data_IF_168668200534
#
_entry.id   IF_168668200534
#
_cell.length_a   1.000
_cell.length_b   1.000
_cell.length_c   1.000
_cell.angle_alpha   90.00
_cell.angle_beta   90.00
_cell.angle_gamma   90.00
#
_symmetry.space_group_name_H-M   'P 1'
#
loop_
_entity.id
_entity.type
_entity.pdbx_description
1 polymer ?
#
# COMPACT_ATOMS: atom_id res chain seq x y z
N UNK A 1 7.22 -17.25 -55.73
CA UNK A 1 8.42 -17.04 -54.71
C UNK A 1 8.34 -17.83 -53.45
N UNK A 2 8.78 -18.64 -53.20
CA UNK A 2 8.87 -19.29 -51.47
C UNK A 2 9.95 -19.19 -51.02
N UNK A 3 10.14 -18.00 -49.74
CA UNK A 3 11.63 -18.29 -49.01
C UNK A 3 10.69 -17.59 -47.63
N UNK A 4 11.07 -19.20 -46.77
CA UNK A 4 11.93 -19.68 -45.87
C UNK A 4 11.94 -19.68 -44.46
N UNK A 5 11.36 -20.05 -43.84
CA UNK A 5 11.12 -19.99 -42.48
C UNK A 5 12.18 -20.87 -41.57
N UNK A 6 13.33 -20.17 -41.41
CA UNK A 6 13.89 -20.83 -40.39
C UNK A 6 14.04 -21.17 -39.19
N UNK A 7 13.90 -21.84 -38.67
CA UNK A 7 13.15 -22.66 -37.22
C UNK A 7 14.73 -23.08 -36.15
N UNK A 8 14.74 -21.58 -35.46
CA UNK A 8 15.81 -21.49 -34.35
C UNK A 8 15.72 -22.72 -33.52
N UNK A 9 16.48 -23.78 -33.69
CA UNK A 9 16.76 -25.10 -32.86
C UNK A 9 17.64 -24.44 -32.09
N UNK A 10 17.21 -24.38 -30.53
CA UNK A 10 17.66 -23.99 -29.48
C UNK A 10 18.07 -25.58 -28.61
N UNK A 11 19.92 -25.94 -28.23
CA UNK A 11 20.19 -27.15 -27.78
C UNK A 11 20.78 -26.75 -26.34
N UNK A 12 19.56 -27.43 -25.46
CA UNK A 12 19.55 -28.12 -24.05
C UNK A 12 21.10 -28.56 -24.12
N UNK A 13 21.96 -27.52 -23.24
CA UNK A 13 23.37 -28.21 -22.62
C UNK A 13 22.72 -28.46 -21.32
N UNK A 14 22.96 -29.86 -21.12
CA UNK A 14 22.69 -30.32 -19.49
C UNK A 14 24.10 -29.91 -18.64
N UNK A 15 23.96 -29.69 -17.46
CA UNK A 15 25.19 -29.44 -16.72
C UNK A 15 26.04 -30.84 -16.66
N UNK A 16 27.15 -31.09 -16.65
CA UNK A 16 27.86 -32.51 -15.61
C UNK A 16 27.86 -32.51 -14.40
N UNK A 17 27.57 -33.61 -14.18
CA UNK A 17 27.34 -33.88 -12.66
C UNK A 17 28.66 -34.24 -12.18
N UNK A 18 29.50 -33.80 -11.17
CA UNK A 18 30.68 -34.05 -10.41
C UNK A 18 30.32 -35.34 -9.41
N UNK A 19 30.57 -36.57 -9.63
CA UNK A 19 30.95 -37.50 -8.32
C UNK A 19 31.75 -36.30 -7.53
N UNK A 20 31.43 -36.93 -6.31
CA UNK A 20 32.32 -36.46 -5.28
C UNK A 20 33.21 -37.80 -4.77
N UNK A 21 34.55 -37.26 -4.31
CA UNK A 21 35.40 -38.56 -4.11
C UNK A 21 34.91 -39.36 -2.60
N UNK A 22 35.54 -41.12 -3.14
CA UNK A 22 34.78 -42.11 -1.98
C UNK A 22 36.66 -41.80 -1.12
N UNK A 23 36.37 -41.21 0.09
CA UNK A 23 37.30 -41.38 0.51
C UNK A 23 37.53 -42.20 1.84
N UNK A 24 38.47 -43.37 2.13
CA UNK A 24 39.00 -44.42 2.71
C UNK A 24 38.57 -44.02 3.92
N UNK A 25 37.97 -45.52 4.53
CA UNK A 25 38.32 -45.99 6.05
C UNK A 25 39.52 -46.36 6.06
N UNK A 26 40.27 -45.57 7.26
CA UNK A 26 41.70 -46.05 7.95
C UNK A 26 41.52 -45.86 8.87
N UNK A 27 41.54 -46.35 10.01
CA UNK A 27 42.37 -46.61 11.57
C UNK A 27 41.94 -45.85 12.73
N UNK A 28 40.99 -46.79 13.23
CA UNK A 28 40.86 -47.05 14.84
C UNK A 28 42.50 -46.54 15.44
N UNK A 29 42.65 -46.11 16.98
CA UNK A 29 43.74 -45.54 17.57
C UNK A 29 43.00 -45.07 18.64
N UNK A 30 43.97 -45.70 20.17
CA UNK A 30 43.58 -45.30 20.94
C UNK A 30 43.89 -44.20 21.88
N UNK A 31 42.83 -43.62 22.99
CA UNK A 31 43.89 -42.86 24.21
C UNK A 31 44.41 -42.29 24.02
N UNK A 32 43.59 -40.50 23.74
CA UNK A 32 44.18 -39.67 24.42
C UNK A 32 43.13 -38.87 24.68
N UNK A 33 43.83 -38.34 26.19
CA UNK A 33 43.15 -37.62 27.38
C UNK A 33 42.49 -36.33 26.90
N UNK A 34 41.05 -36.16 27.12
CA UNK A 34 39.86 -34.99 27.10
C UNK A 34 40.59 -34.13 27.84
N UNK A 35 41.70 -33.29 27.63
CA UNK A 35 42.24 -32.06 28.45
C UNK A 35 40.89 -31.46 28.25
N UNK A 36 40.11 -30.91 28.79
CA UNK A 36 39.55 -29.57 29.06
C UNK A 36 39.55 -28.61 28.74
N UNK A 37 39.00 -28.14 27.58
CA UNK A 37 39.49 -26.77 26.19
C UNK A 37 37.78 -26.28 26.68
N UNK A 38 37.55 -26.18 27.89
CA UNK A 38 36.61 -25.49 28.31
C UNK A 38 36.18 -23.70 28.66
N UNK A 39 37.37 -22.97 28.00
CA UNK A 39 37.24 -21.66 27.79
C UNK A 39 38.61 -20.79 26.66
N UNK A 40 37.38 -20.63 25.53
CA UNK A 40 37.96 -19.65 24.61
C UNK A 40 36.71 -19.90 23.68
N UNK A 41 35.09 -20.50 23.83
CA UNK A 41 34.25 -20.61 23.08
C UNK A 41 33.61 -18.87 23.00
N UNK A 42 33.85 -18.12 24.30
CA UNK A 42 32.91 -16.58 24.50
C UNK A 42 33.23 -16.12 23.51
N UNK A 43 35.31 -16.04 23.57
CA UNK A 43 36.14 -15.03 22.65
C UNK A 43 35.32 -14.72 21.40
N UNK A 44 35.76 -16.40 20.47
CA UNK A 44 35.24 -16.76 19.21
C UNK A 44 33.42 -16.37 19.37
N UNK A 45 32.53 -16.57 19.71
CA UNK A 45 31.17 -15.80 19.52
C UNK A 45 31.34 -14.54 19.91
N UNK A 46 31.78 -13.90 20.37
CA UNK A 46 32.10 -11.76 19.97
C UNK A 46 32.44 -11.83 18.91
N UNK A 47 33.71 -12.20 18.25
CA UNK A 47 34.60 -12.35 17.17
C UNK A 47 33.36 -12.34 16.12
N UNK A 48 32.74 -13.34 15.87
CA UNK A 48 32.05 -13.69 15.17
C UNK A 48 30.31 -12.78 15.13
N UNK A 49 30.54 -12.38 16.21
CA UNK A 49 28.87 -11.19 16.18
C UNK A 49 29.71 -10.08 15.34
N UNK A 50 30.57 -9.58 15.45
CA UNK A 50 31.03 -7.95 15.23
C UNK A 50 31.49 -8.33 13.63
N UNK A 51 31.99 -9.65 13.51
CA UNK A 51 32.06 -9.64 11.66
C UNK A 51 30.82 -9.50 10.85
N UNK A 52 29.78 -10.18 11.56
CA UNK A 52 28.46 -10.16 11.03
C UNK A 52 28.02 -8.72 11.29
N UNK A 53 27.92 -8.14 11.89
CA UNK A 53 27.61 -6.65 12.47
C UNK A 53 28.29 -5.99 10.38
N UNK A 54 29.59 -6.33 11.04
CA UNK A 54 30.01 -5.36 9.81
C UNK A 54 29.63 -6.03 8.15
N UNK A 55 29.65 -6.73 8.26
CA UNK A 55 29.60 -7.74 7.04
C UNK A 55 27.96 -7.14 6.16
N UNK A 56 27.26 -6.97 7.48
CA UNK A 56 25.48 -6.48 7.31
C UNK A 56 25.47 -4.79 7.03
N UNK A 57 26.28 -4.32 7.81
CA UNK A 57 26.79 -2.64 7.67
C UNK A 57 27.00 -2.62 6.44
N UNK A 58 28.23 -3.46 6.01
CA UNK A 58 28.91 -2.86 4.34
C UNK A 58 27.42 -3.14 3.44
N UNK A 59 26.80 -4.23 3.34
CA UNK A 59 25.76 -4.84 2.41
C UNK A 59 24.63 -3.71 2.30
N UNK A 60 24.42 -3.37 3.68
CA UNK A 60 23.35 -2.74 4.08
C UNK A 60 23.72 -1.16 2.86
N UNK A 61 24.69 -0.80 3.37
CA UNK A 61 25.22 0.67 2.52
C UNK A 61 25.87 0.36 1.09
N UNK A 62 26.05 -0.74 0.55
CA UNK A 62 25.93 -0.85 -0.85
C UNK A 62 24.39 -0.68 -1.71
N UNK A 63 23.47 -1.73 -1.08
CA UNK A 63 22.46 -1.79 -1.58
C UNK A 63 21.36 -0.13 -1.43
N UNK A 64 22.01 0.70 0.07
CA UNK A 64 21.34 1.58 -0.12
C UNK A 64 21.78 2.79 -1.34
N UNK A 65 23.10 2.86 -1.61
CA UNK A 65 23.86 3.20 -2.50
C UNK A 65 23.23 2.95 -4.03
N UNK A 66 23.55 1.97 -4.64
CA UNK A 66 22.73 1.55 -5.76
C UNK A 66 21.43 1.43 -5.86
N UNK A 67 20.39 1.18 -4.58
CA UNK A 67 18.87 1.98 -4.93
C UNK A 67 18.84 3.91 -5.22
N UNK A 68 19.76 4.06 -4.51
CA UNK A 68 19.50 5.80 -4.74
C UNK A 68 20.34 6.18 -5.88
N UNK A 69 21.29 5.80 -6.99
CA UNK A 69 21.70 5.54 -8.11
C UNK A 69 20.43 5.04 -9.09
N UNK A 70 19.84 3.94 -9.19
CA UNK A 70 19.06 3.76 -9.96
C UNK A 70 17.52 4.31 -9.99
N UNK A 71 17.43 4.71 -8.60
CA UNK A 71 16.22 6.26 -8.99
C UNK A 71 16.47 7.00 -8.99
N UNK A 72 17.23 7.85 -8.66
CA UNK A 72 17.66 9.17 -9.58
C UNK A 72 17.38 8.78 -11.04
N UNK A 73 17.82 7.76 -12.28
CA UNK A 73 17.63 7.90 -13.22
C UNK A 73 16.32 7.38 -13.78
N UNK A 74 15.86 6.66 -12.88
CA UNK A 74 13.83 6.09 -13.19
C UNK A 74 13.16 7.46 -12.61
N UNK A 75 13.17 8.44 -11.66
CA UNK A 75 12.68 9.33 -11.79
C UNK A 75 13.08 10.47 -12.72
N UNK A 76 14.38 10.88 -12.72
CA UNK A 76 14.65 11.87 -13.84
C UNK A 76 14.09 11.39 -15.52
N UNK A 77 13.88 9.89 -15.37
CA UNK A 77 13.61 8.99 -16.98
C UNK A 77 11.95 9.46 -17.00
N UNK A 78 11.12 9.04 -15.51
CA UNK A 78 9.32 9.35 -15.67
C UNK A 78 9.25 10.94 -15.71
N UNK A 79 10.11 11.75 -15.24
CA UNK A 79 9.32 12.86 -14.79
C UNK A 79 9.56 13.65 -16.17
N UNK A 80 10.99 13.26 -16.69
CA UNK A 80 11.07 14.36 -18.32
C UNK A 80 10.31 13.52 -19.57
N UNK A 81 10.08 12.16 -19.35
CA UNK A 81 8.59 11.77 -19.94
C UNK A 81 7.55 12.28 -19.61
N UNK A 82 7.02 11.89 -19.11
CA UNK A 82 5.73 13.01 -18.34
C UNK A 82 5.82 14.27 -18.76
N UNK A 83 6.68 15.10 -18.97
CA UNK A 83 6.55 16.44 -19.08
C UNK A 83 6.90 16.49 -20.52
N UNK A 84 7.40 16.11 -21.58
CA UNK A 84 7.24 15.93 -23.00
C UNK A 84 5.91 15.38 -23.45
N UNK A 85 5.33 14.19 -22.81
CA UNK A 85 4.25 13.96 -22.68
C UNK A 85 3.21 14.42 -22.65
N UNK A 86 3.22 15.50 -21.76
CA UNK A 86 1.72 16.33 -21.64
C UNK A 86 2.12 17.54 -22.07
N UNK A 87 3.63 18.32 -22.69
CA UNK A 87 3.53 19.36 -23.71
C UNK A 87 2.87 18.78 -25.06
N UNK A 88 3.08 17.41 -25.59
CA UNK A 88 2.69 16.79 -27.00
C UNK A 88 1.25 16.71 -26.83
N UNK A 89 0.62 16.26 -25.85
CA UNK A 89 -0.41 16.21 -25.74
C UNK A 89 -1.69 17.48 -25.77
N UNK A 90 -1.04 19.00 -25.10
CA UNK A 90 -1.24 19.90 -25.11
C UNK A 90 -1.86 20.68 -26.64
N UNK A 91 -0.46 19.95 -27.01
CA UNK A 91 -0.20 20.47 -28.87
C UNK A 91 -1.22 19.72 -29.37
N UNK A 92 -1.27 18.39 -29.31
CA UNK A 92 -2.43 17.58 -29.92
C UNK A 92 -3.74 17.74 -29.89
N UNK A 93 -3.64 18.35 -28.74
CA UNK A 93 -5.81 18.94 -28.17
C UNK A 93 -5.66 20.29 -28.90
N UNK A 94 -4.86 20.81 -29.16
CA UNK A 94 -4.80 22.41 -29.75
C UNK A 94 -5.08 23.31 -28.69
N UNK A 95 -5.10 23.15 -27.18
CA UNK A 95 -5.49 23.94 -26.33
C UNK A 95 -4.28 25.09 -25.74
N UNK A 96 -4.73 26.10 -26.68
CA UNK A 96 -3.99 27.56 -26.56
C UNK A 96 -4.12 28.11 -24.94
N UNK A 97 -2.45 28.30 -24.70
CA UNK A 97 -1.47 29.71 -24.35
C UNK A 97 -2.05 29.47 -22.87
N UNK A 98 -2.72 29.49 -21.91
CA UNK A 98 -3.15 29.55 -20.52
C UNK A 98 -2.83 28.83 -19.34
N UNK A 99 -2.68 27.37 -19.93
CA UNK A 99 -2.84 26.50 -18.71
C UNK A 99 -1.37 25.98 -18.54
N UNK A 100 -0.31 26.43 -18.41
CA UNK A 100 1.34 25.60 -18.27
C UNK A 100 2.17 26.11 -17.16
N UNK A 101 2.09 27.30 -16.33
CA UNK A 101 3.43 27.66 -15.80
C UNK A 101 3.01 26.86 -14.27
N UNK A 102 1.79 26.46 -13.63
CA UNK A 102 1.58 26.14 -12.40
C UNK A 102 1.33 24.73 -12.57
N UNK A 103 1.08 23.82 -13.61
CA UNK A 103 1.53 22.64 -13.46
C UNK A 103 2.76 22.04 -13.71
N UNK A 104 3.51 23.04 -14.66
CA UNK A 104 5.10 23.10 -14.38
C UNK A 104 5.82 22.69 -12.94
N UNK A 105 5.39 23.72 -12.42
CA UNK A 105 5.88 23.93 -11.43
C UNK A 105 5.81 23.10 -9.82
N UNK A 106 4.28 22.58 -9.99
CA UNK A 106 3.57 21.14 -9.94
C UNK A 106 4.64 19.71 -10.15
N UNK A 107 5.06 19.62 -11.51
CA UNK A 107 5.60 18.71 -11.43
C UNK A 107 7.48 18.91 -11.06
N UNK A 108 7.36 19.84 -11.37
CA UNK A 108 8.89 20.01 -10.38
C UNK A 108 8.74 20.27 -8.64
N UNK A 109 7.97 20.70 -8.57
CA UNK A 109 7.61 20.59 -6.93
C UNK A 109 7.33 18.61 -6.73
N UNK A 110 6.86 18.34 -7.00
CA UNK A 110 6.47 16.72 -7.09
C UNK A 110 7.69 16.18 -7.66
N UNK A 111 8.85 16.51 -8.15
CA UNK A 111 9.89 15.36 -8.64
C UNK A 111 10.93 16.12 -7.04
N UNK A 112 11.28 17.21 -6.95
CA UNK A 112 11.66 17.65 -5.75
C UNK A 112 11.77 16.66 -4.09
N UNK A 113 10.16 16.52 -4.16
CA UNK A 113 9.65 15.87 -3.47
C UNK A 113 9.73 14.60 -3.31
N UNK A 114 9.45 13.78 -4.62
CA UNK A 114 10.54 12.51 -4.96
C UNK A 114 11.61 11.95 -4.44
N UNK A 115 12.37 13.01 -5.02
CA UNK A 115 14.07 12.83 -4.60
C UNK A 115 14.26 13.11 -3.33
N UNK A 116 13.59 13.64 -1.95
CA UNK A 116 13.42 13.86 -0.96
C UNK A 116 12.83 13.13 0.16
N UNK A 117 11.68 12.26 -0.65
CA UNK A 117 10.81 11.61 0.32
C UNK A 117 10.94 10.02 0.55
N UNK A 118 12.02 9.55 0.10
CA UNK A 118 12.39 7.97 0.28
C UNK A 118 12.88 7.63 1.63
N UNK A 119 14.06 8.63 2.26
CA UNK A 119 14.87 8.18 2.53
C UNK A 119 14.67 8.24 4.37
N UNK A 120 13.32 9.03 4.50
CA UNK A 120 13.19 8.54 5.85
C UNK A 120 11.50 7.91 6.00
N UNK A 121 10.85 7.35 4.60
CA UNK A 121 9.59 5.70 4.78
C UNK A 121 10.50 4.48 4.33
N UNK A 122 11.73 4.69 3.76
CA UNK A 122 12.14 3.34 3.18
C UNK A 122 13.01 2.74 4.32
N UNK A 123 14.29 4.09 4.95
CA UNK A 123 14.65 3.85 6.70
C UNK A 123 13.51 3.57 7.43
N UNK A 124 12.49 4.16 7.45
CA UNK A 124 11.60 4.15 8.95
C UNK A 124 10.90 2.79 8.86
N UNK A 125 10.75 2.31 7.00
CA UNK A 125 9.90 0.67 7.30
C UNK A 125 11.00 0.16 7.31
N UNK A 126 12.65 0.34 6.91
CA UNK A 126 13.33 -0.89 7.74
C UNK A 126 13.68 -0.92 9.16
N UNK A 127 13.49 0.24 9.73
CA UNK A 127 13.81 0.35 11.00
C UNK A 127 12.39 -0.28 11.66
N UNK A 128 11.24 0.16 11.41
CA UNK A 128 10.23 -0.43 12.20
C UNK A 128 10.20 -2.04 11.69
N UNK A 129 10.58 -2.65 10.93
CA UNK A 129 10.59 -3.88 10.33
C UNK A 129 11.70 -4.28 11.25
N UNK A 130 13.05 -3.43 11.65
CA UNK A 130 13.71 -4.16 12.64
C UNK A 130 13.79 -4.16 13.84
N UNK A 131 12.82 -3.02 14.55
CA UNK A 131 12.55 -2.49 15.66
C UNK A 131 11.39 -4.12 16.39
N UNK A 132 10.09 -4.16 14.84
CA UNK A 132 8.95 -5.55 15.26
C UNK A 132 9.61 -6.45 15.00
N UNK A 133 10.90 -7.10 14.65
CA UNK A 133 11.30 -8.01 14.83
C UNK A 133 12.13 -8.40 16.19
N UNK A 134 12.81 -7.49 16.53
CA UNK A 134 13.55 -7.23 17.56
C UNK A 134 12.23 -7.53 19.45
N UNK A 135 11.36 -6.89 18.87
CA UNK A 135 10.26 -6.58 19.88
C UNK A 135 9.37 -7.98 20.06
N UNK A 136 9.11 -8.67 18.63
CA UNK A 136 8.49 -10.31 18.53
C UNK A 136 9.58 -11.65 19.34
N UNK A 137 10.70 -10.80 19.07
CA UNK A 137 11.89 -12.12 19.74
C UNK A 137 12.03 -11.19 21.00
N UNK A 138 11.75 -10.48 21.66
CA UNK A 138 11.64 -10.03 23.29
C UNK A 138 10.62 -10.77 23.67
N UNK A 139 8.90 -10.33 23.09
CA UNK A 139 8.32 -11.39 23.53
C UNK A 139 8.38 -12.26 23.54
N UNK A 140 8.60 -13.20 22.52
CA UNK A 140 8.94 -14.60 22.70
C UNK A 140 9.77 -15.11 23.68
N UNK A 141 10.62 -14.44 24.13
CA UNK A 141 11.63 -14.73 25.52
C UNK A 141 10.74 -14.85 26.77
N UNK A 142 10.40 -13.74 27.02
CA UNK A 142 9.16 -13.41 27.72
C UNK A 142 8.02 -14.16 28.25
N UNK A 143 7.32 -14.15 27.16
CA UNK A 143 6.08 -15.63 27.19
C UNK A 143 7.07 -16.48 27.49
N UNK A 144 8.21 -17.25 27.01
CA UNK A 144 8.69 -18.39 27.15
C UNK A 144 8.82 -18.67 28.56
N UNK A 145 9.57 -17.99 29.47
CA UNK A 145 10.02 -17.27 30.64
C UNK A 145 8.62 -18.05 31.44
N UNK A 146 7.61 -16.88 31.51
CA UNK A 146 6.52 -16.83 31.93
C UNK A 146 5.74 -18.25 31.86
N UNK A 147 5.44 -18.63 30.66
CA UNK A 147 4.91 -19.76 30.34
C UNK A 147 5.31 -21.53 30.74
N UNK A 148 6.97 -21.06 31.33
CA UNK A 148 7.52 -22.16 31.92
C UNK A 148 7.30 -21.91 33.75
N UNK A 149 7.18 -20.29 34.17
CA UNK A 149 7.35 -20.27 35.85
C UNK A 149 5.49 -20.87 35.70
N UNK A 150 4.47 -20.90 35.27
CA UNK A 150 3.14 -21.07 35.53
C UNK A 150 2.90 -22.56 35.15
N UNK A 151 3.87 -23.39 34.34
CA UNK A 151 3.48 -24.53 33.80
C UNK A 151 2.66 -25.19 32.72
N UNK A 152 2.44 -23.28 32.07
CA UNK A 152 1.76 -23.83 30.78
C UNK A 152 3.07 -24.64 29.89
N UNK A 153 3.62 -26.05 29.70
CA UNK A 153 4.23 -26.36 28.66
C UNK A 153 4.27 -26.02 27.46
N UNK A 154 2.93 -26.17 26.81
CA UNK A 154 2.94 -26.13 25.56
C UNK A 154 3.06 -24.74 24.52
N UNK A 155 2.86 -23.47 25.82
CA UNK A 155 2.98 -22.05 25.09
C UNK A 155 4.43 -22.12 25.39
N UNK A 156 5.23 -22.80 26.30
CA UNK A 156 6.88 -22.53 26.34
C UNK A 156 6.86 -23.18 25.01
N UNK A 157 7.00 -24.56 24.82
CA UNK A 157 7.28 -25.00 23.46
C UNK A 157 7.24 -24.47 22.65
N UNK A 158 5.73 -23.67 21.88
CA UNK A 158 5.87 -23.03 21.17
C UNK A 158 6.65 -21.57 20.85
N UNK A 159 6.63 -21.55 21.78
CA UNK A 159 7.74 -19.87 22.07
C UNK A 159 9.26 -20.31 22.04
N UNK A 160 9.50 -21.16 22.47
CA UNK A 160 10.81 -21.93 21.68
C UNK A 160 10.91 -21.95 20.64
N UNK A 161 9.74 -22.65 19.69
CA UNK A 161 9.94 -22.89 18.31
C UNK A 161 10.17 -22.02 17.36
N UNK A 162 9.45 -20.83 17.96
CA UNK A 162 8.83 -19.64 17.45
C UNK A 162 10.42 -18.66 17.84
N UNK A 163 11.31 -18.62 18.21
CA UNK A 163 12.52 -18.32 18.26
C UNK A 163 13.21 -19.44 17.67
N UNK A 164 13.48 -20.17 17.20
CA UNK A 164 14.10 -21.26 16.81
C UNK A 164 14.25 -21.03 15.38
N UNK A 165 12.77 -20.76 14.40
CA UNK A 165 12.52 -20.41 13.39
C UNK A 165 13.14 -18.89 12.75
N UNK A 166 13.59 -18.40 14.41
CA UNK A 166 14.46 -16.79 13.64
C UNK A 166 15.79 -17.25 13.82
N UNK A 167 16.49 -18.29 13.77
CA UNK A 167 17.68 -18.88 14.75
C UNK A 167 18.06 -20.26 14.19
N UNK A 168 18.15 -20.38 13.12
CA UNK A 168 18.31 -22.02 12.37
C UNK A 168 19.23 -22.63 13.05
N UNK A 169 20.42 -21.95 13.59
CA UNK A 169 21.35 -22.85 13.94
C UNK A 169 21.68 -24.25 15.26
N UNK A 170 20.16 -23.96 16.20
CA UNK A 170 20.15 -24.84 17.26
C UNK A 170 19.19 -25.84 16.88
N UNK A 171 19.23 -26.88 16.38
CA UNK A 171 17.98 -28.15 16.76
C UNK A 171 17.52 -28.49 16.10
N UNK A 172 17.43 -30.46 16.42
CA UNK A 172 16.72 -30.70 15.04
C UNK A 172 15.26 -31.57 15.63
N UNK A 173 14.12 -31.22 16.11
CA UNK A 173 12.81 -31.50 16.23
C UNK A 173 11.39 -31.13 15.29
N UNK A 174 10.84 -31.98 14.38
CA UNK A 174 9.40 -31.64 13.70
C UNK A 174 8.61 -31.79 15.24
N UNK A 175 7.61 -30.68 14.96
CA UNK A 175 6.56 -30.11 15.94
C UNK A 175 5.65 -29.66 14.56
N UNK A 176 4.28 -30.55 15.06
CA UNK A 176 2.94 -30.56 14.48
C UNK A 176 1.62 -30.22 15.13
N UNK A 177 0.90 -28.98 14.43
CA UNK A 177 -0.07 -28.56 15.40
C UNK A 177 -0.84 -27.17 14.72
N UNK A 178 -1.84 -27.17 14.74
CA UNK A 178 -2.73 -25.94 14.55
C UNK A 178 -2.36 -24.52 15.82
N UNK A 179 -1.71 -25.05 16.54
CA UNK A 179 -1.36 -23.94 17.76
C UNK A 179 -0.32 -23.06 17.68
N UNK A 180 0.59 -23.53 16.47
CA UNK A 180 2.35 -23.11 16.46
C UNK A 180 1.97 -22.39 15.23
N UNK A 181 0.67 -22.29 14.15
CA UNK A 181 -0.13 -21.28 13.04
C UNK A 181 -0.91 -20.14 13.97
N UNK A 182 -1.83 -20.61 14.65
CA UNK A 182 -2.39 -19.42 15.62
C UNK A 182 -1.96 -18.39 15.82
N UNK A 183 -0.64 -18.94 16.57
CA UNK A 183 0.44 -18.11 17.27
C UNK A 183 1.01 -17.03 16.25
N UNK A 184 1.95 -17.62 15.33
CA UNK A 184 2.52 -17.12 14.54
C UNK A 184 1.80 -15.81 13.59
N UNK A 185 0.19 -16.33 13.11
CA UNK A 185 -0.42 -15.28 12.48
C UNK A 185 -0.51 -14.17 13.76
N UNK A 186 -0.92 -14.45 14.78
CA UNK A 186 -1.57 -13.69 15.97
C UNK A 186 -0.61 -12.72 15.98
N UNK A 187 1.09 -13.30 16.01
CA UNK A 187 2.17 -12.12 16.62
C UNK A 187 3.02 -11.42 15.53
N UNK A 188 2.50 -12.00 14.29
CA UNK A 188 2.83 -11.10 13.28
C UNK A 188 2.10 -9.72 12.66
N UNK A 189 0.77 -10.17 12.85
CA UNK A 189 -0.32 -9.10 12.42
C UNK A 189 0.36 -7.97 13.87
N UNK A 190 0.68 -8.15 14.56
CA UNK A 190 0.35 -6.98 15.64
C UNK A 190 1.55 -5.97 15.47
N UNK A 191 2.65 -5.65 14.77
CA UNK A 191 3.95 -4.99 14.55
C UNK A 191 3.28 -4.97 12.83
N UNK A 192 2.79 -5.57 11.94
CA UNK A 192 2.35 -4.81 10.59
C UNK A 192 1.57 -3.98 10.82
N UNK A 193 0.37 -4.02 11.51
CA UNK A 193 -0.37 -2.73 11.91
C UNK A 193 0.04 -1.75 12.31
N UNK A 194 0.95 -0.86 13.11
CA UNK A 194 1.34 0.27 12.81
C UNK A 194 2.83 0.61 11.98
N UNK A 195 3.16 -0.88 11.55
CA UNK A 195 4.00 -0.58 10.42
C UNK A 195 3.24 -0.18 9.10
N UNK A 196 2.09 -1.36 9.00
CA UNK A 196 1.14 -0.45 7.93
C UNK A 196 0.35 0.77 7.74
N UNK A 197 0.28 1.10 9.27
CA UNK A 197 -0.46 2.32 9.55
C UNK A 197 0.71 3.52 9.40
N UNK A 198 1.85 3.35 9.92
CA UNK A 198 3.11 4.21 9.29
C UNK A 198 3.15 4.83 8.21
N UNK A 199 2.95 3.28 6.94
CA UNK A 199 3.88 4.02 5.66
C UNK A 199 2.59 4.22 5.30
N UNK A 200 0.85 4.03 5.37
CA UNK A 200 0.02 4.45 4.85
C UNK A 200 0.07 5.98 5.03
N UNK A 201 -0.52 6.55 6.35
CA UNK A 201 -0.21 7.77 6.88
C UNK A 201 0.65 8.38 6.46
N UNK A 202 1.90 8.11 6.52
CA UNK A 202 2.81 8.84 6.32
C UNK A 202 3.28 9.68 4.51
N UNK A 203 2.70 8.17 3.61
CA UNK A 203 2.38 8.35 2.24
C UNK A 203 1.19 9.37 1.84
N UNK A 204 0.18 9.71 2.77
CA UNK A 204 -0.77 10.48 2.66
C UNK A 204 -0.67 11.78 3.11
N UNK A 205 0.83 12.27 3.26
CA UNK A 205 1.19 13.36 3.92
C UNK A 205 1.96 14.18 2.57
N UNK A 206 2.59 13.33 1.94
CA UNK A 206 3.97 13.66 0.61
C UNK A 206 2.91 14.54 -0.29
N UNK A 207 3.94 15.47 -0.81
CA UNK A 207 3.51 16.53 -2.25
C UNK A 207 2.81 15.55 -3.17
N UNK A 208 3.10 14.30 -3.41
CA UNK A 208 2.23 13.33 -4.69
C UNK A 208 1.11 13.16 -4.28
N UNK A 209 0.43 12.81 -2.59
CA UNK A 209 -1.01 12.63 -2.51
C UNK A 209 -1.39 14.43 -2.26
N UNK A 210 -0.54 15.23 -1.87
CA UNK A 210 -1.21 16.46 -2.06
C UNK A 210 -1.65 17.08 -3.44
N UNK A 211 -0.60 16.61 -4.87
CA UNK A 211 -0.84 16.72 -5.39
C UNK A 211 -1.77 15.98 -6.67
N UNK A 212 -2.27 14.67 -5.82
CA UNK A 212 -2.88 13.52 -6.55
C UNK A 212 -3.98 13.73 -7.78
N UNK A 213 -5.02 15.11 -7.49
CA UNK A 213 -5.81 15.43 -8.28
C UNK A 213 -4.96 15.88 -9.70
N UNK A 214 -4.13 16.88 -9.73
CA UNK A 214 -3.39 17.35 -10.66
C UNK A 214 -2.83 15.95 -11.22
N UNK A 215 -1.63 14.97 -11.10
CA UNK A 215 -1.29 13.88 -11.81
C UNK A 215 -2.09 13.09 -12.41
N UNK A 216 -3.64 12.68 -11.34
CA UNK A 216 -4.53 12.04 -12.01
C UNK A 216 -5.34 12.32 -13.73
N UNK A 217 -5.18 14.25 -13.50
CA UNK A 217 -6.00 14.58 -14.39
C UNK A 217 -5.07 14.63 -15.44
N UNK A 218 -3.82 15.07 -15.42
CA UNK A 218 -2.84 15.23 -16.58
C UNK A 218 -2.47 13.38 -17.08
N UNK A 219 -2.52 12.50 -16.00
CA UNK A 219 -2.70 11.03 -16.87
C UNK A 219 -3.97 11.00 -17.82
N UNK A 220 -5.05 11.19 -17.31
CA UNK A 220 -5.93 11.29 -18.15
C UNK A 220 -6.09 11.97 -19.41
N UNK A 221 -5.50 13.23 -19.68
CA UNK A 221 -5.06 14.00 -20.46
C UNK A 221 -4.24 13.28 -21.62
N UNK A 222 -3.04 12.65 -20.89
CA UNK A 222 -2.45 12.03 -21.87
C UNK A 222 -2.94 11.36 -22.88
N UNK A 223 -3.87 10.04 -21.89
CA UNK A 223 -4.99 8.90 -22.28
C UNK A 223 -5.70 9.87 -23.52
N UNK A 224 -6.43 10.92 -23.16
CA UNK A 224 -7.44 11.84 -24.68
C UNK A 224 -6.60 12.28 -25.32
N UNK A 225 -5.33 12.94 -25.37
CA UNK A 225 -4.96 12.95 -26.47
C UNK A 225 -3.94 11.94 -27.08
N UNK A 226 -3.93 10.86 -26.56
CA UNK A 226 -3.88 9.21 -27.09
C UNK A 226 -4.55 9.11 -28.15
N UNK A 227 -6.02 8.93 -27.26
CA UNK A 227 -7.35 8.39 -27.60
C UNK A 227 -7.72 9.23 -28.97
N UNK A 228 -7.47 11.00 -29.00
CA UNK A 228 -7.69 11.67 -30.21
C UNK A 228 -6.61 11.37 -31.33
N UNK A 229 -5.64 10.69 -31.36
CA UNK A 229 -4.15 10.64 -32.07
C UNK A 229 -4.85 9.54 -32.79
N UNK A 230 -5.39 8.52 -32.54
CA UNK A 230 -5.45 7.09 -33.08
C UNK A 230 -6.63 7.38 -34.55
N UNK A 231 -6.63 6.12 -35.15
CA UNK A 231 -7.23 5.98 -36.14
C UNK A 231 -9.11 5.67 -35.32
N UNK A 232 -9.79 5.65 -36.18
CA UNK A 232 -11.48 5.29 -35.46
C UNK A 232 -11.30 3.37 -34.96
N UNK A 233 -10.65 3.07 -35.73
CA UNK A 233 -10.03 0.92 -35.26
C UNK A 233 -9.56 0.68 -33.79
N UNK A 234 -8.18 1.23 -34.34
CA UNK A 234 -7.32 1.44 -32.74
C UNK A 234 -7.94 2.34 -31.92
N UNK A 235 -8.92 3.44 -31.73
CA UNK A 235 -9.70 4.28 -30.25
C UNK A 235 -10.00 3.19 -29.82
N UNK A 236 -10.81 2.74 -29.87
CA UNK A 236 -11.62 1.62 -28.94
C UNK A 236 -10.47 0.99 -27.97
N UNK A 237 -9.61 0.52 -27.92
CA UNK A 237 -8.71 0.23 -27.08
C UNK A 237 -8.13 1.29 -25.88
N UNK A 238 -7.68 2.41 -27.07
CA UNK A 238 -7.61 3.39 -26.10
C UNK A 238 -8.67 4.39 -25.16
N UNK A 239 -9.41 4.55 -25.83
CA UNK A 239 -10.67 5.03 -25.17
C UNK A 239 -10.99 4.36 -24.14
N UNK A 240 -11.05 2.95 -23.35
CA UNK A 240 -10.86 1.96 -22.54
C UNK A 240 -9.66 2.06 -21.42
N UNK A 241 -8.79 2.83 -21.65
CA UNK A 241 -7.17 3.24 -20.86
C UNK A 241 -7.89 4.42 -20.60
N UNK A 242 -8.40 5.47 -21.05
CA UNK A 242 -8.72 6.84 -21.10
C UNK A 242 -10.02 6.68 -19.63
N UNK A 243 -10.80 5.91 -20.41
CA UNK A 243 -12.22 5.93 -19.06
C UNK A 243 -11.37 5.40 -17.40
N UNK A 244 -10.66 4.68 -18.34
CA UNK A 244 -9.73 3.91 -16.32
C UNK A 244 -9.06 5.13 -15.83
N UNK A 245 -8.46 5.72 -16.47
CA UNK A 245 -8.04 6.84 -16.01
C UNK A 245 -8.73 8.54 -15.64
N UNK A 246 -10.07 8.31 -16.48
CA UNK A 246 -10.56 9.57 -16.47
C UNK A 246 -11.51 9.38 -14.65
N UNK A 247 -11.76 7.72 -14.58
CA UNK A 247 -12.76 7.23 -13.30
C UNK A 247 -11.69 7.51 -11.64
N UNK A 248 -10.20 7.41 -12.45
CA UNK A 248 -8.86 7.79 -11.36
C UNK A 248 -8.84 9.31 -10.80
N UNK A 249 -8.97 9.90 -11.95
CA UNK A 249 -9.14 11.52 -12.12
C UNK A 249 -10.42 11.93 -11.25
N UNK A 250 -11.44 11.47 -11.45
CA UNK A 250 -13.00 11.71 -11.26
C UNK A 250 -12.65 11.33 -9.47
N UNK A 251 -12.36 10.25 -8.74
CA UNK A 251 -12.23 10.42 -7.54
C UNK A 251 -11.35 10.91 -6.74
N UNK A 252 -9.77 11.18 -7.55
CA UNK A 252 -8.95 12.02 -6.76
C UNK A 252 -9.39 13.91 -7.08
N UNK A 253 -10.47 14.22 -7.82
CA UNK A 253 -11.29 15.39 -7.54
C UNK A 253 -12.23 15.39 -6.24
N UNK A 254 -13.14 14.40 -6.68
CA UNK A 254 -13.81 13.73 -5.22
C UNK A 254 -13.01 14.71 -3.84
N UNK A 255 -11.91 13.85 -3.54
CA UNK A 255 -11.00 14.29 -2.73
C UNK A 255 -10.01 14.96 -2.46
N UNK A 256 -10.27 16.08 -3.31
CA UNK A 256 -8.91 16.88 -3.46
C UNK A 256 -9.15 17.67 -2.13
N UNK A 257 -10.25 18.48 -1.78
CA UNK A 257 -10.55 19.01 -0.73
C UNK A 257 -9.51 18.57 0.57
N UNK A 258 -9.60 17.05 0.69
CA UNK A 258 -8.82 16.21 1.56
C UNK A 258 -6.95 16.14 1.55
N UNK A 259 -6.82 16.00 0.37
CA UNK A 259 -5.72 16.31 0.12
C UNK A 259 -4.85 17.19 -0.21
N UNK A 260 -5.38 18.17 -0.41
CA UNK A 260 -4.37 19.18 -0.82
C UNK A 260 -3.92 20.06 0.51
N UNK A 261 -4.67 20.00 1.53
CA UNK A 261 -4.78 20.34 2.66
C UNK A 261 -4.39 22.14 2.79
N UNK A 262 -5.55 22.90 1.88
CA UNK A 262 -5.89 24.00 1.70
C UNK A 262 -6.44 24.65 2.73
N UNK A 263 -7.83 23.74 2.49
CA UNK A 263 -8.66 23.60 3.28
C UNK A 263 -8.75 23.20 5.05
N UNK A 264 -9.32 23.48 5.83
CA UNK A 264 -9.07 22.90 7.26
C UNK A 264 -10.26 21.87 7.24
N UNK A 265 -10.29 21.02 7.88
CA UNK A 265 -11.39 19.68 7.92
C UNK A 265 -12.66 20.26 8.38
N UNK A 266 -12.83 21.06 9.29
CA UNK A 266 -13.85 21.77 10.25
C UNK A 266 -14.67 22.70 9.25
N UNK A 267 -13.70 23.12 8.22
CA UNK A 267 -14.27 24.58 7.59
C UNK A 267 -15.52 23.96 6.79
N UNK A 268 -16.52 25.09 6.86
CA UNK A 268 -17.48 25.38 5.90
C UNK A 268 -17.43 25.51 4.32
N UNK A 269 -16.15 26.07 4.06
CA UNK A 269 -15.45 25.71 2.96
C UNK A 269 -15.23 24.46 2.16
N UNK A 270 -14.98 23.84 3.19
CA UNK A 270 -14.82 21.87 2.88
C UNK A 270 -16.29 21.61 2.33
N UNK A 271 -17.61 22.13 2.69
CA UNK A 271 -18.68 21.77 1.97
C UNK A 271 -18.89 22.03 0.56
N UNK A 272 -18.62 23.04 0.35
CA UNK A 272 -18.81 24.24 -0.79
C UNK A 272 -17.85 23.75 -2.21
N UNK A 273 -16.61 23.72 -1.26
CA UNK A 273 -15.40 22.86 -2.34
C UNK A 273 -15.85 21.48 -2.60
N UNK A 274 -16.35 20.48 -1.97
CA UNK A 274 -16.98 19.22 -1.94
C UNK A 274 -17.94 19.47 -3.53
N UNK A 275 -18.97 20.16 -2.78
CA UNK A 275 -20.21 20.43 -3.97
C UNK A 275 -19.81 20.66 -5.78
N UNK A 276 -18.77 21.93 -5.09
CA UNK A 276 -18.12 21.90 -6.80
C UNK A 276 -17.75 20.72 -7.31
N UNK A 277 -16.70 19.92 -6.08
CA UNK A 277 -16.23 19.13 -7.23
C UNK A 277 -16.87 17.62 -7.71
N UNK A 278 -18.31 18.07 -6.97
CA UNK A 278 -19.13 17.08 -7.72
C UNK A 278 -19.59 17.41 -8.89
N UNK A 279 -20.35 18.92 -9.00
CA UNK A 279 -20.29 19.28 -10.33
C UNK A 279 -19.57 19.48 -11.54
N UNK A 280 -17.97 19.14 -11.14
CA UNK A 280 -16.69 19.22 -11.75
C UNK A 280 -16.86 17.97 -12.58
N UNK A 281 -17.47 16.62 -11.46
CA UNK A 281 -16.92 15.64 -12.08
C UNK A 281 -18.30 15.40 -12.63
N UNK A 282 -19.04 15.82 -12.50
CA UNK A 282 -20.42 15.97 -13.18
C UNK A 282 -20.08 16.45 -14.75
N UNK A 283 -19.66 17.58 -14.93
CA UNK A 283 -19.56 18.25 -16.25
C UNK A 283 -18.65 17.15 -16.76
N UNK A 284 -17.85 16.51 -16.05
CA UNK A 284 -16.65 15.89 -16.82
C UNK A 284 -17.51 14.59 -17.55
N UNK A 285 -18.02 13.91 -17.03
CA UNK A 285 -19.00 13.21 -17.12
C UNK A 285 -20.29 12.78 -18.50
N UNK A 286 -20.35 14.19 -18.44
CA UNK A 286 -21.63 15.15 -19.73
C UNK A 286 -21.14 15.32 -20.43
N UNK A 287 -19.41 15.67 -20.46
CA UNK A 287 -18.74 15.41 -21.71
C UNK A 287 -18.08 14.01 -22.52
N UNK A 288 -17.94 13.35 -21.73
CA UNK A 288 -17.77 12.08 -22.01
C UNK A 288 -18.31 11.06 -22.50
N UNK A 289 -19.90 11.41 -22.25
CA UNK A 289 -21.16 10.87 -23.11
C UNK A 289 -21.21 10.67 -24.45
N UNK A 290 -20.74 12.41 -24.61
CA UNK A 290 -20.47 13.12 -26.42
C UNK A 290 -19.64 12.27 -26.67
N UNK A 291 -18.63 11.36 -26.57
CA UNK A 291 -17.55 10.60 -27.40
C UNK A 291 -18.06 9.78 -28.23
N UNK A 292 -19.56 9.03 -27.70
CA UNK A 292 -19.68 8.39 -28.28
C UNK A 292 -20.61 8.42 -29.78
N UNK A 293 -21.02 10.12 -29.40
CA UNK A 293 -21.52 10.85 -30.70
C UNK A 293 -20.74 11.55 -31.61
N UNK A 294 -19.44 12.10 -31.45
CA UNK A 294 -19.04 13.10 -31.70
C UNK A 294 -17.74 13.15 -31.01
N UNK A 295 -16.50 12.45 -30.87
CA UNK A 295 -15.54 12.21 -30.52
C UNK A 295 -14.05 13.23 -30.98
N UNK A 296 -14.34 13.65 -32.22
CA UNK A 296 -13.34 14.61 -32.37
C UNK A 296 -13.21 15.82 -31.90
N UNK A 297 -14.51 15.85 -31.33
CA UNK A 297 -15.01 17.40 -30.81
C UNK A 297 -14.71 17.25 -28.84
N UNK A 298 -15.58 15.95 -28.80
CA UNK A 298 -15.63 15.88 -27.36
C UNK A 298 -13.90 15.85 -26.76
N UNK A 299 -13.21 14.75 -27.45
CA UNK A 299 -11.81 14.49 -27.09
C UNK A 299 -11.10 16.24 -26.51
N UNK A 300 -10.80 16.71 -27.76
CA UNK A 300 -10.49 17.97 -27.26
C UNK A 300 -10.74 18.82 -26.21
N UNK A 301 -12.40 18.67 -26.29
CA UNK A 301 -12.76 19.65 -24.96
C UNK A 301 -12.57 18.88 -23.39
N UNK A 302 -12.73 17.64 -23.46
CA UNK A 302 -12.25 17.19 -22.45
C UNK A 302 -10.64 17.22 -21.88
N UNK A 303 -10.20 17.56 -22.60
CA UNK A 303 -8.44 18.13 -22.72
C UNK A 303 -8.34 18.92 -22.02
N UNK A 304 -8.85 20.04 -22.58
CA UNK A 304 -9.31 21.56 -22.70
C UNK A 304 -9.64 21.25 -20.91
N UNK A 305 -11.00 20.59 -20.69
CA UNK A 305 -11.34 20.76 -18.92
C UNK A 305 -10.27 19.94 -18.24
N UNK A 306 -10.08 18.88 -18.14
CA UNK A 306 -8.37 18.46 -17.43
C UNK A 306 -7.47 19.36 -17.32
N UNK A 307 -7.01 19.55 -18.45
CA UNK A 307 -5.70 20.77 -18.06
C UNK A 307 -6.06 21.94 -17.08
N UNK A 308 -7.30 22.61 -17.42
CA UNK A 308 -8.02 23.52 -16.93
C UNK A 308 -7.77 23.06 -15.27
N UNK A 309 -8.58 21.96 -14.96
CA UNK A 309 -8.68 21.57 -13.40
C UNK A 309 -7.30 21.13 -13.22
N UNK A 310 -6.24 20.33 -13.76
CA UNK A 310 -4.68 19.65 -13.16
C UNK A 310 -4.41 21.55 -13.02
N UNK A 311 -4.07 22.10 -13.68
CA UNK A 311 -3.93 24.04 -13.22
C UNK A 311 -4.46 24.28 -11.77
N UNK A 312 -6.14 24.44 -11.76
CA UNK A 312 -6.51 25.33 -11.02
C UNK A 312 -5.83 24.18 -9.73
N UNK A 313 -5.77 23.02 -9.56
CA UNK A 313 -5.47 22.20 -8.48
C UNK A 313 -4.06 22.50 -8.29
N UNK A 314 -3.02 22.44 -8.79
CA UNK A 314 -1.80 23.05 -8.56
C UNK A 314 -1.77 24.16 -7.91
N UNK A 315 -2.58 25.05 -8.12
CA UNK A 315 -2.90 26.58 -7.66
C UNK A 315 -3.28 26.38 -6.99
N UNK A 316 -3.92 25.29 -6.42
CA UNK A 316 -4.78 24.98 -4.71
C UNK A 316 -6.32 25.54 -4.89
N UNK A 317 -6.75 25.96 -5.69
CA UNK A 317 -7.98 26.22 -6.11
C UNK A 317 -8.95 25.64 -6.18
N UNK A 318 -9.67 24.74 -5.02
CA UNK A 318 -9.96 23.99 -5.25
C UNK A 318 -12.05 23.97 -5.47
N UNK A 319 -12.24 25.09 -4.80
CA UNK A 319 -13.42 25.46 -5.16
C UNK A 319 -13.59 26.17 -5.93
N UNK A 320 -12.66 26.32 -7.29
CA UNK A 320 -13.04 27.06 -8.18
C UNK A 320 -11.92 26.14 -9.81
N UNK A 321 -12.14 24.73 -9.26
CA UNK A 321 -11.06 24.19 -10.52
C UNK A 321 -11.59 24.31 -11.95
N UNK A 322 -12.90 24.43 -12.15
CA UNK A 322 -13.52 24.51 -13.35
C UNK A 322 -14.46 25.72 -13.56
N UNK A 323 -14.11 26.99 -14.55
CA UNK A 323 -15.23 28.06 -15.09
C UNK A 323 -16.28 27.63 -14.86
N UNK A 324 -17.37 28.80 -14.52
CA UNK A 324 -18.72 28.39 -14.78
C UNK A 324 -19.63 28.10 -15.71
N UNK A 325 -18.87 28.35 -16.96
CA UNK A 325 -19.22 28.10 -18.35
C UNK A 325 -19.13 26.76 -18.26
N UNK A 326 -18.43 25.90 -18.48
CA UNK A 326 -18.12 24.10 -18.36
C UNK A 326 -19.54 23.50 -17.66
N UNK A 327 -19.67 24.05 -16.14
CA UNK A 327 -21.05 23.95 -15.16
C UNK A 327 -22.18 24.47 -15.55
N UNK A 328 -22.34 25.15 -16.36
CA UNK A 328 -23.74 25.66 -16.53
C UNK A 328 -24.92 24.81 -16.88
N UNK A 329 -23.94 23.20 -17.51
CA UNK A 329 -25.07 21.93 -18.10
C UNK A 329 -24.51 21.08 -17.25
N UNK A 330 -23.86 21.00 -16.38
CA UNK A 330 -23.48 19.99 -15.57
C UNK A 330 -24.44 19.40 -13.92
N UNK A 331 -24.87 18.27 -14.58
CA UNK A 331 -25.50 17.78 -13.39
C UNK A 331 -24.73 17.19 -12.27
N UNK A 332 -24.71 17.82 -10.94
CA UNK A 332 -23.72 17.47 -9.80
C UNK A 332 -24.00 15.83 -9.40
N UNK A 333 -23.19 15.02 -10.09
CA UNK A 333 -23.01 13.20 -9.34
C UNK A 333 -23.71 13.37 -8.27
N UNK A 334 -24.82 12.93 -8.11
CA UNK A 334 -25.67 12.52 -7.05
C UNK A 334 -25.09 11.75 -5.51
N UNK A 335 -25.21 12.44 -4.49
CA UNK A 335 -24.53 11.63 -3.45
C UNK A 335 -24.84 9.93 -3.30
N UNK A 336 -25.48 9.60 -4.28
CA UNK A 336 -26.11 8.22 -4.76
C UNK A 336 -24.59 6.85 -4.48
N UNK A 337 -23.41 7.36 -4.77
CA UNK A 337 -21.98 6.86 -4.58
C UNK A 337 -21.84 6.95 -4.07
N UNK A 338 -22.04 8.17 -2.84
CA UNK A 338 -21.42 8.03 -1.26
C UNK A 338 -22.51 7.45 -0.47
N UNK A 339 -23.63 7.22 -0.75
CA UNK A 339 -24.86 6.48 -0.38
C UNK A 339 -24.43 4.83 -0.62
N UNK A 340 -23.95 4.28 -1.69
CA UNK A 340 -23.61 3.05 -1.78
C UNK A 340 -22.35 2.72 -1.21
N UNK A 341 -21.60 3.79 -1.44
CA UNK A 341 -20.18 3.58 -0.14
C UNK A 341 -20.13 3.54 1.47
N UNK A 342 -21.35 4.44 1.76
CA UNK A 342 -21.59 4.16 3.03
C UNK A 342 -22.44 3.26 3.51
N UNK A 343 -23.67 2.57 2.55
CA UNK A 343 -23.75 1.23 2.34
C UNK A 343 -23.15 -0.17 2.61
N UNK A 344 -22.26 0.02 1.39
CA UNK A 344 -21.09 -1.27 2.07
C UNK A 344 -20.49 -0.89 2.86
N UNK A 345 -20.32 0.11 3.71
CA UNK A 345 -19.35 0.16 5.07
C UNK A 345 -20.04 -0.16 6.14
N UNK A 346 -21.35 0.30 6.28
CA UNK A 346 -22.38 -0.53 7.13
C UNK A 346 -22.43 -2.22 6.77
N UNK A 347 -22.43 -2.60 6.11
CA UNK A 347 -22.80 -3.76 5.79
C UNK A 347 -21.31 -4.76 5.88
N UNK A 348 -19.78 -4.09 5.79
CA UNK A 348 -19.16 -4.35 6.38
C UNK A 348 -18.81 -4.42 8.39
N UNK A 349 -19.12 -3.04 8.71
CA UNK A 349 -19.53 -2.81 10.05
C UNK A 349 -19.96 -4.25 10.62
N UNK A 350 -21.28 -4.80 9.79
CA UNK A 350 -22.31 -6.16 10.67
C UNK A 350 -21.69 -7.16 9.97
N UNK A 351 -21.06 -7.24 9.33
CA UNK A 351 -20.31 -8.51 9.09
C UNK A 351 -19.48 -8.91 9.89
N UNK A 352 -18.45 -7.99 10.59
CA UNK A 352 -17.66 -7.74 11.10
C UNK A 352 -18.10 -7.79 12.52
N UNK A 353 -19.18 -7.62 13.01
CA UNK A 353 -19.90 -7.87 14.30
C UNK A 353 -20.60 -9.30 14.44
N UNK A 354 -20.86 -9.95 13.54
CA UNK A 354 -21.78 -11.26 13.33
C UNK A 354 -20.21 -12.51 13.37
N UNK A 355 -19.50 -11.81 12.20
CA UNK A 355 -18.17 -12.63 12.64
C UNK A 355 -17.45 -12.49 13.96
N UNK A 356 -17.74 -11.14 14.72
CA UNK A 356 -16.97 -11.41 15.96
C UNK A 356 -17.75 -12.20 17.01
N UNK A 357 -18.77 -12.45 16.76
CA UNK A 357 -20.28 -13.08 17.63
C UNK A 357 -19.77 -14.26 17.38
N UNK A 358 -19.85 -15.10 16.52
CA UNK A 358 -19.16 -16.63 15.88
C UNK A 358 -18.36 -17.01 16.50
N UNK A 359 -17.30 -16.04 16.25
CA UNK A 359 -15.92 -16.46 16.62
C UNK A 359 -15.80 -16.71 18.56
N UNK A 360 -16.65 -15.56 18.96
CA UNK A 360 -16.44 -15.23 20.72
C UNK A 360 -17.94 -16.45 21.34
N UNK A 361 -18.74 -16.50 20.72
CA UNK A 361 -19.30 -18.21 20.65
C UNK A 361 -18.84 -19.05 20.46
N UNK A 362 -17.97 -19.57 20.13
CA UNK A 362 -17.22 -20.99 19.82
C UNK A 362 -16.01 -21.13 20.74
N UNK A 363 -15.54 -19.57 21.13
CA UNK A 363 -14.12 -19.92 21.76
C UNK A 363 -13.92 -19.43 23.14
N UNK A 364 -15.50 -19.25 24.06
CA UNK A 364 -16.26 -18.95 24.49
C UNK A 364 -16.35 -20.94 25.53
N UNK A 365 -17.13 -21.03 24.58
CA UNK A 365 -17.80 -22.54 24.91
C UNK A 365 -16.08 -23.54 25.35
N UNK A 366 -14.95 -23.28 24.39
CA UNK A 366 -13.81 -24.11 24.75
C UNK A 366 -13.06 -23.64 25.82
N UNK A 367 -13.10 -22.23 26.73
CA UNK A 367 -12.75 -21.54 27.59
C UNK A 367 -13.60 -22.20 29.06
N UNK A 368 -14.56 -22.96 28.70
CA UNK A 368 -15.39 -23.24 29.82
C UNK A 368 -16.17 -22.12 31.26
N UNK A 369 -16.35 -21.25 30.28
CA UNK A 369 -16.98 -20.08 30.52
C UNK A 369 -18.39 -20.26 30.89
N UNK A 370 -18.96 -19.73 32.13
CA UNK A 370 -20.02 -19.54 32.73
C UNK A 370 -21.12 -19.42 31.81
N UNK A 371 -22.16 -20.27 31.39
CA UNK A 371 -23.09 -20.12 30.83
C UNK A 371 -24.08 -18.79 30.70
N UNK A 372 -24.19 -18.14 31.57
CA UNK A 372 -25.30 -16.89 32.16
C UNK A 372 -24.15 -15.83 31.49
N UNK A 373 -22.67 -15.74 31.61
CA UNK A 373 -22.20 -14.24 31.07
C UNK A 373 -21.90 -14.72 29.31
N UNK A 374 -21.97 -15.84 28.80
CA UNK A 374 -21.37 -16.18 27.70
C UNK A 374 -22.42 -14.59 26.43
N UNK A 375 -23.72 -14.59 26.57
CA UNK A 375 -24.46 -13.56 25.65
C UNK A 375 -23.90 -12.32 26.17
N UNK A 376 -23.62 -11.75 27.33
CA UNK A 376 -22.88 -10.30 27.05
C UNK A 376 -21.67 -10.00 26.76
N UNK A 377 -20.72 -11.74 26.79
CA UNK A 377 -19.40 -11.82 26.20
C UNK A 377 -19.27 -11.34 24.83
N UNK A 378 -20.35 -12.24 24.13
CA UNK A 378 -20.46 -12.29 22.68
C UNK A 378 -21.03 -10.90 22.19
N UNK A 379 -21.85 -9.53 23.00
CA UNK A 379 -22.39 -8.71 22.55
C UNK A 379 -21.25 -7.56 22.67
N UNK A 380 -20.45 -8.13 23.77
CA UNK A 380 -19.28 -7.22 24.09
C UNK A 380 -18.39 -7.44 22.94
N UNK A 381 -18.18 -8.52 22.43
CA UNK A 381 -17.27 -8.30 21.30
C UNK A 381 -17.41 -8.11 19.91
N UNK A 382 -19.04 -8.23 19.70
CA UNK A 382 -19.48 -7.99 18.37
C UNK A 382 -19.85 -6.23 18.04
N UNK A 383 -19.84 -5.37 19.41
CA UNK A 383 -19.64 -4.21 20.24
C UNK A 383 -17.98 -3.66 19.44
N UNK A 384 -17.04 -4.49 20.20
CA UNK A 384 -15.97 -3.93 19.88
C UNK A 384 -15.45 -4.25 18.83
N UNK A 385 -15.90 -5.35 17.68
CA UNK A 385 -15.49 -5.71 16.51
C UNK A 385 -16.15 -4.34 15.39
N UNK A 386 -17.47 -4.05 15.84
CA UNK A 386 -18.15 -3.20 15.10
C UNK A 386 -17.50 -1.62 15.19
N UNK A 387 -17.01 -1.42 16.83
CA UNK A 387 -16.28 -0.17 16.81
C UNK A 387 -15.12 0.03 16.12
N UNK A 388 -14.02 -0.99 16.32
CA UNK A 388 -12.65 -1.20 15.59
C UNK A 388 -12.81 -0.79 13.86
N UNK A 389 -13.62 -1.31 13.30
CA UNK A 389 -13.85 -1.60 11.84
C UNK A 389 -14.55 -0.01 11.64
N UNK A 390 -15.84 0.58 12.28
CA UNK A 390 -16.60 1.65 11.63
C UNK A 390 -16.02 3.18 12.09
N UNK A 391 -15.18 2.90 13.36
CA UNK A 391 -14.70 3.43 14.06
C UNK A 391 -15.14 4.84 15.14
N UNK A 392 -15.08 5.12 16.41
CA UNK A 392 -15.94 5.78 17.58
C UNK A 392 -16.52 6.93 16.68
N UNK A 393 -16.28 7.66 15.95
CA UNK A 393 -17.32 8.93 15.89
C UNK A 393 -18.83 8.62 14.74
N UNK A 394 -18.46 6.86 14.04
CA UNK A 394 -20.19 6.97 13.83
C UNK A 394 -20.60 5.84 14.72
N UNK A 395 -20.37 5.73 15.64
CA UNK A 395 -20.64 4.56 17.03
C UNK A 395 -21.42 5.73 18.20
N UNK A 396 -20.70 6.98 18.12
CA UNK A 396 -21.42 8.33 18.14
C UNK A 396 -22.48 8.36 17.71
N UNK A 397 -22.39 8.73 16.86
CA UNK A 397 -24.07 9.24 16.28
C UNK A 397 -24.95 8.00 16.33
N UNK A 398 -25.13 6.98 16.32
CA UNK A 398 -25.54 5.65 16.04
C UNK A 398 -26.14 5.36 18.10
N UNK A 399 -25.77 5.96 18.97
CA UNK A 399 -25.92 6.16 20.14
C UNK A 399 -26.40 7.41 20.17
N UNK A 400 -26.72 8.78 19.36
CA UNK A 400 -27.32 9.63 19.69
C UNK A 400 -28.81 9.25 19.17
N UNK A 401 -28.97 8.25 18.42
CA UNK A 401 -30.35 7.94 17.53
C UNK A 401 -30.94 7.07 18.59
N UNK A 402 -30.43 6.40 19.53
CA UNK A 402 -30.70 5.46 20.75
C UNK A 402 -31.81 6.17 21.87
N UNK A 403 -33.01 6.14 21.67
CA UNK A 403 -34.06 6.95 22.17
C UNK A 403 -33.97 6.37 23.90
N UNK A 404 -33.49 6.90 24.54
CA UNK A 404 -33.52 6.60 25.59
C UNK A 404 -32.42 7.61 27.48
N UNK A 405 -31.79 8.81 26.46
CA UNK A 405 -30.74 9.54 27.04
C UNK A 405 -31.63 11.15 27.13
#
# INVERSE_FOLDING_TARGET
MPGGTDSNRWTLRRPRFRRPNRIREGETGPGRLRQHRSIDTQGDALSWAHTATDQIGAQTSRAWSNLATWRCQVNQRSVRSRLCEFATALQALQVEGRGGVQTRRVLRETRKTLETVPYGSVAGAYFAMWIGLRIIKLSAIILGNLATTIGAEAVARAAHYFLWSLRPGVGKQPIGGWDSVIFIITFSLIPLLPIWWLTTRRWARGAVHRNRATLRALDALYLCAEAHRQSPGERASRLHDFDSALRRAEDAILHAHRHLGTIPRRSPRAAAARAHAALVVGALRAESLKIDADPNVALPRLGAMLAVIGERCAAGRIGAMLPEEFLAQATPISLTRTAIRESVHVAAIITAAMTAAVGAASVLRVLGVNENLHPWLTVGCSVLAAILVGGWHRVGRLLELLPGR
#
